data_IF_861634001242
#
_entry.id   IF_861634001242
#
_cell.length_a   1.000
_cell.length_b   1.000
_cell.length_c   1.000
_cell.angle_alpha   90.00
_cell.angle_beta   90.00
_cell.angle_gamma   90.00
#
_symmetry.space_group_name_H-M   'P 1'
#
loop_
_entity.id
_entity.type
_entity.pdbx_description
1 polymer ?
#
# COMPACT_ATOMS: atom_id res chain seq x y z
N UNK A 1 -1.87 6.75 3.76
CA UNK A 1 -1.80 5.28 4.48
C UNK A 1 -2.12 5.04 5.99
N UNK A 2 -3.43 4.58 6.09
CA UNK A 2 -3.92 4.73 7.21
C UNK A 2 -3.51 2.91 7.95
N UNK A 3 -2.67 2.60 9.13
CA UNK A 3 -2.58 1.92 9.52
C UNK A 3 -3.82 0.93 9.80
N UNK A 4 -3.47 -0.60 9.12
CA UNK A 4 -4.06 -1.64 9.66
C UNK A 4 -3.96 -2.19 10.95
N UNK A 5 -5.12 -1.60 11.92
CA UNK A 5 -5.14 -2.59 13.24
C UNK A 5 -5.76 -3.99 13.47
N UNK A 6 -5.07 -4.77 13.16
CA UNK A 6 -5.28 -5.86 13.37
C UNK A 6 -5.96 -5.76 14.55
N UNK A 7 -7.55 -6.29 14.71
CA UNK A 7 -8.39 -6.45 15.74
C UNK A 7 -8.45 -7.82 16.43
N UNK A 8 -8.69 -7.82 16.94
CA UNK A 8 -9.34 -9.54 17.79
C UNK A 8 -10.22 -10.26 17.29
N UNK A 9 -10.84 -9.71 15.99
CA UNK A 9 -11.51 -10.16 14.67
C UNK A 9 -10.90 -10.84 13.32
N UNK A 10 -9.48 -10.40 13.59
CA UNK A 10 -9.48 -10.69 12.31
C UNK A 10 -8.58 -11.77 11.82
N UNK A 11 -8.20 -13.06 12.64
CA UNK A 11 -7.96 -14.37 12.76
C UNK A 11 -8.76 -15.14 11.93
N UNK A 12 -8.63 -16.76 11.66
CA UNK A 12 -9.58 -17.15 10.88
C UNK A 12 -10.23 -17.95 12.09
N UNK A 13 -10.10 -17.86 13.51
CA UNK A 13 -10.52 -18.94 14.38
C UNK A 13 -11.65 -18.70 15.06
N UNK A 14 -12.48 -19.06 15.33
CA UNK A 14 -13.88 -18.76 16.41
C UNK A 14 -13.97 -17.28 17.45
N UNK A 15 -14.53 -16.33 16.96
CA UNK A 15 -14.45 -15.55 18.37
C UNK A 15 -14.47 -16.09 19.42
N UNK A 16 -13.75 -16.34 20.65
CA UNK A 16 -13.33 -16.57 21.99
C UNK A 16 -14.86 -16.18 22.86
N UNK A 17 -15.40 -14.92 22.43
CA UNK A 17 -16.52 -14.34 23.58
C UNK A 17 -17.88 -15.16 23.06
N UNK A 18 -17.77 -15.80 24.23
CA UNK A 18 -19.20 -16.53 24.81
C UNK A 18 -20.59 -16.25 24.44
N UNK A 19 -20.57 -15.34 23.97
CA UNK A 19 -21.83 -14.82 23.01
C UNK A 19 -21.45 -15.34 21.46
N UNK A 20 -20.64 -15.42 21.31
CA UNK A 20 -20.40 -15.48 19.65
C UNK A 20 -21.04 -16.98 19.43
N UNK A 21 -22.25 -16.94 18.59
CA UNK A 21 -23.01 -18.10 18.02
C UNK A 21 -22.55 -18.69 16.76
N UNK A 22 -21.69 -17.79 16.00
CA UNK A 22 -21.13 -17.97 14.40
C UNK A 22 -19.91 -17.00 14.20
N UNK A 23 -19.42 -17.86 13.16
CA UNK A 23 -18.52 -17.18 12.54
C UNK A 23 -18.45 -16.96 11.07
N UNK A 24 -18.47 -15.96 10.26
CA UNK A 24 -18.51 -15.66 9.21
C UNK A 24 -16.95 -15.94 8.38
N UNK A 25 -17.39 -16.42 6.83
CA UNK A 25 -16.22 -16.37 6.28
C UNK A 25 -15.10 -15.46 5.53
N UNK A 26 -16.07 -14.26 5.00
CA UNK A 26 -15.72 -13.30 4.83
C UNK A 26 -15.60 -12.23 5.75
N UNK A 27 -15.66 -12.54 6.84
CA UNK A 27 -15.46 -11.82 8.78
C UNK A 27 -14.47 -10.83 8.26
N UNK A 28 -14.51 -9.32 8.69
CA UNK A 28 -13.36 -8.16 8.41
C UNK A 28 -13.10 -8.14 7.36
N UNK A 29 -13.22 -8.81 6.31
CA UNK A 29 -12.84 -8.35 4.73
C UNK A 29 -13.84 -8.09 3.95
N UNK A 30 -14.92 -8.06 3.89
CA UNK A 30 -16.50 -7.30 2.98
C UNK A 30 -15.77 -5.14 3.70
N UNK A 31 -15.68 -5.11 2.59
CA UNK A 31 -15.73 -3.48 3.17
C UNK A 31 -17.12 -2.93 2.52
N UNK A 32 -17.62 -1.93 2.31
CA UNK A 32 -18.14 -1.17 1.80
C UNK A 32 -17.66 0.16 1.57
N UNK A 33 -18.52 0.38 0.11
CA UNK A 33 -17.96 1.72 -0.62
C UNK A 33 -17.83 2.89 0.28
N UNK A 34 -18.76 3.20 1.53
CA UNK A 34 -18.43 3.85 2.48
C UNK A 34 -17.56 3.78 3.50
N UNK A 35 -16.42 3.20 3.45
CA UNK A 35 -14.95 2.41 4.02
C UNK A 35 -15.42 1.28 4.94
N UNK A 36 -16.71 1.39 6.01
CA UNK A 36 -17.08 0.23 6.21
C UNK A 36 -17.06 -0.69 6.50
N UNK A 37 -16.60 -1.99 7.48
CA UNK A 37 -16.36 -3.17 7.36
C UNK A 37 -17.71 -3.79 7.57
N UNK A 38 -18.26 -4.29 6.84
CA UNK A 38 -19.48 -4.88 6.86
C UNK A 38 -19.59 -6.00 7.47
N UNK A 39 -20.89 -6.11 8.72
CA UNK A 39 -21.55 -7.23 9.33
C UNK A 39 -21.71 -8.49 8.93
N UNK A 40 -21.24 -9.74 9.27
CA UNK A 40 -21.81 -10.68 9.04
C UNK A 40 -23.52 -10.92 10.18
N UNK A 41 -24.34 -10.89 8.59
CA UNK A 41 -25.89 -11.67 8.79
C UNK A 41 -26.82 -13.12 8.89
N UNK A 42 -26.75 -13.58 9.65
CA UNK A 42 -27.35 -15.07 9.26
C UNK A 42 -28.95 -14.74 9.13
N UNK A 43 -29.60 -15.03 7.93
CA UNK A 43 -30.90 -14.95 8.05
C UNK A 43 -31.75 -16.91 8.42
N UNK A 44 -32.87 -16.42 8.77
CA UNK A 44 -33.47 -17.90 9.27
C UNK A 44 -33.57 -18.57 8.33
N UNK A 45 -33.90 -18.34 6.66
CA UNK A 45 -33.57 -19.40 5.85
C UNK A 45 -32.54 -19.97 5.30
N UNK A 46 -31.29 -19.67 6.28
CA UNK A 46 -30.02 -20.65 6.36
C UNK A 46 -29.12 -19.49 5.41
N UNK A 47 -29.63 -18.67 4.54
CA UNK A 47 -28.52 -17.58 3.92
C UNK A 47 -27.62 -16.37 4.58
N UNK A 48 -26.62 -16.88 4.53
CA UNK A 48 -25.91 -15.77 4.91
C UNK A 48 -25.56 -14.01 4.26
N UNK A 49 -26.01 -12.98 4.96
CA UNK A 49 -25.50 -11.92 4.07
C UNK A 49 -24.17 -10.91 4.88
N UNK A 50 -23.97 -9.98 3.91
CA UNK A 50 -22.50 -9.03 4.79
C UNK A 50 -23.36 -7.65 4.70
N UNK A 51 -23.62 -6.98 5.47
CA UNK A 51 -24.50 -6.10 6.00
C UNK A 51 -23.98 -4.91 6.59
N UNK A 52 -24.17 -3.41 5.89
CA UNK A 52 -23.68 -2.51 5.94
C UNK A 52 -24.75 -1.21 6.32
N UNK A 53 -25.04 -1.15 7.87
CA UNK A 53 -26.12 -0.55 8.62
C UNK A 53 -25.29 0.62 9.05
N UNK A 54 -25.09 2.19 8.31
CA UNK A 54 -24.07 2.92 9.16
C UNK A 54 -24.82 3.52 10.53
N UNK A 55 -26.23 3.52 10.40
CA UNK A 55 -27.11 4.67 11.02
C UNK A 55 -27.54 4.33 12.40
N UNK A 56 -27.29 2.99 12.71
CA UNK A 56 -27.09 2.25 13.89
C UNK A 56 -26.03 2.43 14.61
N UNK A 57 -25.03 2.93 14.29
CA UNK A 57 -23.28 2.88 14.82
C UNK A 57 -22.61 4.09 14.66
N UNK A 58 -23.76 5.57 14.26
CA UNK A 58 -23.19 6.54 13.87
C UNK A 58 -23.78 7.44 14.93
N UNK A 59 -22.83 7.16 16.08
CA UNK A 59 -22.90 8.35 17.12
C UNK A 59 -21.99 9.31 17.28
N UNK A 60 -22.31 10.27 16.63
CA UNK A 60 -22.22 11.94 16.45
C UNK A 60 -21.29 12.20 15.14
N UNK A 61 -21.11 11.39 13.74
CA UNK A 61 -20.93 11.90 12.52
C UNK A 61 -21.87 11.60 11.47
N UNK A 62 -23.15 12.20 10.94
CA UNK A 62 -23.60 12.25 10.15
C UNK A 62 -23.52 12.44 8.67
N UNK A 63 -22.48 13.85 8.98
CA UNK A 63 -21.81 13.84 7.38
C UNK A 63 -21.20 12.80 6.45
N UNK A 64 -20.60 11.93 7.28
CA UNK A 64 -19.40 10.98 6.84
C UNK A 64 -20.26 9.61 5.97
N UNK A 65 -21.81 9.70 5.70
CA UNK A 65 -22.44 8.57 5.21
C UNK A 65 -23.62 9.45 4.66
N UNK A 66 -23.35 10.53 4.03
CA UNK A 66 -24.40 11.49 2.62
C UNK A 66 -24.39 10.81 1.50
N UNK A 67 -25.18 10.63 1.08
CA UNK A 67 -25.41 9.39 0.07
C UNK A 67 -25.87 7.96 0.24
N UNK A 68 -24.98 7.67 1.64
CA UNK A 68 -25.30 6.09 1.81
C UNK A 68 -26.80 5.35 1.80
N UNK A 69 -27.05 4.25 0.86
CA UNK A 69 -28.46 3.69 1.30
C UNK A 69 -28.82 3.24 3.26
N UNK A 70 -29.90 3.26 3.70
CA UNK A 70 -30.06 3.22 5.20
C UNK A 70 -29.06 1.53 5.66
N UNK A 71 -29.60 0.99 4.43
CA UNK A 71 -28.81 -0.74 4.64
C UNK A 71 -28.45 -1.23 3.94
N UNK A 72 -27.12 -1.51 3.74
CA UNK A 72 -26.80 -2.44 2.06
C UNK A 72 -26.64 -3.55 2.61
N UNK A 73 -27.13 -5.08 2.35
CA UNK A 73 -26.88 -6.18 2.22
C UNK A 73 -26.47 -6.91 0.70
N UNK A 74 -25.24 -7.66 0.89
CA UNK A 74 -24.77 -8.54 -0.26
C UNK A 74 -24.48 -10.40 0.59
N UNK A 75 -25.09 -10.97 -0.36
CA UNK A 75 -25.51 -12.21 0.26
C UNK A 75 -23.75 -13.07 -0.43
N UNK A 76 -23.34 -13.95 0.88
CA UNK A 76 -22.38 -14.89 1.33
C UNK A 76 -21.58 -15.40 -0.38
N UNK A 77 -22.89 -15.96 -1.08
CA UNK A 77 -22.66 -16.56 -2.06
C UNK A 77 -22.00 -15.61 -3.54
N UNK A 78 -23.17 -15.04 -3.61
CA UNK A 78 -22.46 -13.83 -4.61
C UNK A 78 -21.03 -13.21 -4.52
N UNK A 79 -20.34 -13.58 -3.32
CA UNK A 79 -19.05 -12.99 -2.82
C UNK A 79 -18.27 -14.01 -3.35
N UNK A 80 -18.54 -15.36 -2.57
CA UNK A 80 -18.01 -16.74 -3.02
C UNK A 80 -18.17 -16.75 -4.56
N UNK A 81 -18.76 -16.97 -5.41
CA UNK A 81 -19.06 -16.64 -6.65
C UNK A 81 -17.98 -15.97 -7.21
N UNK A 82 -17.13 -14.92 -7.27
CA UNK A 82 -16.98 -13.62 -7.61
C UNK A 82 -14.95 -13.78 -7.12
N UNK A 83 -14.76 -14.21 -5.53
CA UNK A 83 -14.21 -14.94 -5.44
C UNK A 83 -13.46 -15.99 -5.92
N UNK A 84 -14.25 -17.06 -6.22
CA UNK A 84 -13.75 -18.30 -6.68
C UNK A 84 -13.27 -18.17 -8.22
N UNK A 85 -13.93 -16.74 -9.03
CA UNK A 85 -13.76 -16.41 -10.17
C UNK A 85 -12.00 -15.79 -10.29
N UNK A 86 -11.99 -15.00 -9.47
CA UNK A 86 -10.87 -14.47 -9.68
C UNK A 86 -9.45 -15.14 -9.35
N UNK A 87 -9.94 -16.25 -7.94
CA UNK A 87 -8.88 -17.85 -8.00
C UNK A 87 -9.05 -18.22 -9.64
N UNK A 88 -9.77 -18.66 -9.95
CA UNK A 88 -9.40 -19.21 -11.42
C UNK A 88 -8.78 -18.68 -12.08
N UNK A 89 -8.77 -16.72 -12.29
CA UNK A 89 -8.37 -16.40 -13.55
C UNK A 89 -7.22 -16.02 -13.19
N UNK A 90 -6.87 -15.60 -12.31
CA UNK A 90 -4.99 -15.04 -11.41
C UNK A 90 -4.60 -16.71 -10.57
N UNK A 91 -4.82 -17.35 -9.48
CA UNK A 91 -3.91 -18.11 -8.95
C UNK A 91 -3.67 -19.89 -9.62
N UNK A 92 -5.02 -19.97 -10.16
CA UNK A 92 -5.34 -21.58 -10.74
C UNK A 92 -5.37 -21.41 -12.44
N UNK A 93 -5.18 -20.04 -12.86
CA UNK A 93 -5.64 -20.51 -14.33
C UNK A 93 -4.26 -21.31 -14.98
N UNK A 94 -4.74 -21.69 -16.19
CA UNK A 94 -3.43 -22.77 -17.08
C UNK A 94 -2.04 -21.81 -17.52
N UNK A 95 -2.20 -20.54 -17.66
CA UNK A 95 -1.09 -19.71 -17.53
C UNK A 95 -0.37 -18.66 -16.78
N UNK A 96 -1.08 -18.83 -15.33
CA UNK A 96 -0.66 -18.45 -13.88
C UNK A 96 0.62 -18.17 -13.97
N UNK A 97 2.29 -18.88 -14.96
CA UNK A 97 3.62 -18.34 -14.66
C UNK A 97 3.27 -17.11 -15.58
N UNK A 98 3.07 -17.08 -16.20
CA UNK A 98 3.17 -16.04 -17.81
C UNK A 98 2.42 -15.12 -17.21
N UNK A 99 1.48 -14.69 -16.22
CA UNK A 99 0.65 -13.78 -16.03
C UNK A 99 1.39 -13.30 -14.80
N UNK A 100 1.75 -14.18 -13.54
CA UNK A 100 2.18 -13.63 -12.59
C UNK A 100 3.81 -13.06 -13.34
N UNK A 101 4.51 -13.85 -13.76
CA UNK A 101 6.07 -13.24 -14.44
C UNK A 101 5.67 -12.08 -14.90
N UNK A 102 4.95 -11.33 -15.90
CA UNK A 102 4.54 -10.52 -16.42
C UNK A 102 4.46 -9.02 -15.08
N UNK A 103 3.47 -9.69 -14.61
CA UNK A 103 3.01 -8.79 -13.51
C UNK A 103 4.04 -8.24 -12.25
N UNK A 104 5.17 -9.08 -12.39
CA UNK A 104 6.77 -9.12 -11.61
C UNK A 104 7.35 -8.10 -12.24
N UNK A 105 7.30 -8.35 -13.68
CA UNK A 105 8.21 -7.54 -14.35
C UNK A 105 8.06 -6.18 -14.74
N UNK A 106 6.15 -6.26 -14.50
CA UNK A 106 5.99 -4.42 -14.78
C UNK A 106 5.73 -4.02 -13.39
N UNK A 107 5.98 -4.52 -11.93
CA UNK A 107 6.02 -4.18 -11.10
C UNK A 107 7.48 -3.54 -10.51
N UNK A 108 8.52 -4.59 -11.17
CA UNK A 108 9.87 -4.42 -11.09
C UNK A 108 9.89 -3.21 -11.84
N UNK A 109 10.09 -2.99 -13.13
CA UNK A 109 9.96 -1.54 -13.73
C UNK A 109 9.52 -0.97 -13.71
N UNK A 110 8.53 -0.73 -13.03
CA UNK A 110 7.78 0.92 -12.27
C UNK A 110 8.77 1.13 -10.60
N UNK A 111 8.87 -0.06 -10.30
CA UNK A 111 9.60 0.41 -8.81
C UNK A 111 11.05 0.79 -9.70
N UNK A 112 11.40 -0.09 -10.64
CA UNK A 112 12.83 0.82 -10.61
C UNK A 112 12.97 2.27 -11.49
N UNK A 113 12.09 2.39 -12.50
CA UNK A 113 11.31 4.01 -12.80
C UNK A 113 11.37 4.89 -11.79
N UNK A 114 10.47 5.05 -11.17
CA UNK A 114 10.33 5.67 -9.60
C UNK A 114 11.50 5.94 -8.81
N UNK A 115 12.30 4.88 -8.38
CA UNK A 115 13.50 5.30 -8.23
C UNK A 115 14.85 5.92 -8.21
N UNK A 116 14.68 5.49 -9.76
CA UNK A 116 15.67 6.27 -10.56
C UNK A 116 15.02 7.45 -11.21
N UNK A 117 13.68 8.35 -10.93
CA UNK A 117 13.22 9.60 -11.06
C UNK A 117 13.30 10.17 -9.42
N UNK A 118 13.40 9.65 -8.32
CA UNK A 118 13.36 9.86 -7.47
C UNK A 118 15.20 10.42 -6.96
N UNK A 119 16.31 9.20 -7.49
CA UNK A 119 17.41 9.69 -7.29
C UNK A 119 17.93 10.80 -8.36
N UNK A 120 17.69 10.88 -9.43
CA UNK A 120 17.35 12.38 -10.41
C UNK A 120 17.23 13.51 -9.58
N UNK A 121 15.93 13.74 -8.79
CA UNK A 121 15.19 14.42 -8.53
C UNK A 121 16.16 15.13 -7.23
N UNK A 122 16.73 14.18 -6.36
CA UNK A 122 18.01 14.38 -5.04
C UNK A 122 18.87 14.97 -5.86
N UNK A 123 19.80 13.85 -6.86
CA UNK A 123 21.00 15.28 -7.51
C UNK A 123 20.38 16.37 -7.72
N UNK A 124 19.68 16.88 -8.83
CA UNK A 124 19.18 18.10 -8.76
C UNK A 124 19.43 19.03 -7.89
N UNK A 125 18.31 18.34 -6.61
CA UNK A 125 18.67 19.22 -5.31
C UNK A 125 20.11 19.46 -4.85
N UNK A 126 20.92 18.42 -4.74
CA UNK A 126 22.29 18.67 -4.61
C UNK A 126 23.04 19.61 -5.70
N UNK A 127 22.60 19.75 -6.99
CA UNK A 127 23.72 20.40 -7.85
C UNK A 127 22.70 22.32 -7.49
N UNK A 128 21.97 22.38 -7.24
CA UNK A 128 21.43 23.37 -6.39
C UNK A 128 21.94 23.67 -5.80
N UNK A 129 22.29 23.15 -4.45
CA UNK A 129 22.51 23.33 -2.92
C UNK A 129 24.00 23.60 -3.23
N UNK A 130 24.37 22.91 -4.30
CA UNK A 130 26.15 23.68 -4.21
C UNK A 130 26.64 24.80 -5.59
N UNK A 131 25.30 25.03 -6.44
CA UNK A 131 25.18 26.29 -6.59
C UNK A 131 24.94 27.53 -5.97
N UNK A 132 24.31 26.95 -4.96
CA UNK A 132 23.96 28.61 -3.81
C UNK A 132 24.87 28.59 -3.01
N UNK A 133 25.52 27.52 -2.64
CA UNK A 133 26.86 27.63 -1.96
C UNK A 133 28.01 28.62 -2.78
N UNK A 134 28.39 27.65 -3.81
CA UNK A 134 29.23 28.76 -4.73
C UNK A 134 28.63 30.49 -4.87
N UNK A 135 27.45 30.39 -5.30
CA UNK A 135 27.35 31.98 -5.40
C UNK A 135 27.59 32.69 -3.37
N UNK A 136 27.20 32.10 -2.23
CA UNK A 136 27.84 32.70 -1.17
C UNK A 136 29.22 33.18 -0.82
N UNK A 137 29.76 31.95 -1.73
CA UNK A 137 31.49 32.00 -1.34
C UNK A 137 31.87 33.34 -2.00
N UNK A 138 31.54 33.71 -3.36
CA UNK A 138 31.81 34.96 -3.91
C UNK A 138 31.51 36.00 -3.83
N UNK A 139 30.23 35.95 -3.31
CA UNK A 139 29.77 37.36 -2.05
C UNK A 139 30.66 37.94 -1.41
N UNK A 140 31.25 36.77 -0.40
CA UNK A 140 32.36 36.77 0.81
C UNK A 140 33.65 37.00 0.64
N UNK A 141 33.86 37.11 -1.05
CA UNK A 141 35.36 37.00 -0.99
C UNK A 141 36.35 38.27 -1.15
N UNK A 142 35.69 39.38 -0.86
CA UNK A 142 36.37 40.43 -0.47
C UNK A 142 36.18 41.36 0.73
N UNK A 143 35.46 40.72 1.22
CA UNK A 143 34.34 41.35 2.25
C UNK A 143 35.56 41.33 3.63
N UNK A 144 34.94 42.05 4.25
CA UNK A 144 35.84 42.11 5.76
C UNK A 144 34.92 40.81 6.96
N UNK A 145 35.86 40.23 7.38
CA UNK A 145 35.62 38.91 8.06
C UNK A 145 34.64 39.18 9.25
N UNK A 146 34.79 40.40 10.19
CA UNK A 146 33.96 41.31 11.28
C UNK A 146 32.59 41.82 10.85
N UNK A 147 32.32 42.07 9.22
CA UNK A 147 31.36 42.46 9.37
C UNK A 147 29.89 41.71 9.40
N UNK A 148 29.21 42.06 10.34
CA UNK A 148 27.69 41.03 10.37
C UNK A 148 27.20 40.77 9.46
N UNK A 149 27.11 41.33 8.12
CA UNK A 149 26.45 40.50 6.93
C UNK A 149 27.05 39.37 6.61
N UNK A 150 28.75 39.50 6.53
CA UNK A 150 29.77 37.91 5.87
C UNK A 150 29.28 37.21 7.26
N UNK A 151 29.64 37.65 8.56
CA UNK A 151 28.67 36.52 9.49
C UNK A 151 27.27 35.78 8.95
N UNK A 152 26.46 36.39 8.44
CA UNK A 152 25.12 36.23 8.09
C UNK A 152 25.92 35.10 7.17
N UNK A 153 26.32 35.43 6.13
CA UNK A 153 26.42 34.83 4.86
C UNK A 153 27.21 33.45 4.98
N UNK A 154 28.20 33.65 6.15
CA UNK A 154 28.57 32.38 6.77
C UNK A 154 28.11 31.33 7.36
N UNK A 155 26.94 31.94 8.07
CA UNK A 155 25.52 31.10 9.13
C UNK A 155 25.06 30.26 7.63
N UNK A 156 24.27 31.16 6.64
CA UNK A 156 23.60 30.63 5.64
C UNK A 156 24.47 29.64 5.06
N UNK A 157 25.52 29.49 4.58
CA UNK A 157 26.55 28.44 3.95
C UNK A 157 26.30 27.07 5.16
N UNK A 158 26.45 27.09 5.73
CA UNK A 158 26.78 26.03 7.05
C UNK A 158 25.20 25.45 7.02
N UNK A 159 24.15 26.52 6.73
CA UNK A 159 22.91 26.03 6.99
C UNK A 159 22.59 24.73 5.77
N UNK A 160 23.10 25.75 4.31
CA UNK A 160 22.96 25.23 3.02
C UNK A 160 24.11 23.52 2.68
N UNK A 161 25.32 23.72 3.63
CA UNK A 161 26.07 22.39 4.16
C UNK A 161 25.42 21.60 4.40
N UNK A 162 24.53 21.53 5.65
CA UNK A 162 23.89 20.89 6.42
C UNK A 162 22.61 20.13 5.68
N UNK A 163 21.68 21.15 4.75
CA UNK A 163 20.98 20.50 4.12
C UNK A 163 21.46 19.65 2.85
N UNK A 164 22.46 19.85 2.46
CA UNK A 164 22.78 19.14 1.14
C UNK A 164 24.10 17.62 2.23
N UNK A 165 24.37 17.99 3.24
CA UNK A 165 24.19 16.87 3.96
C UNK A 165 23.24 15.99 3.98
N UNK A 166 21.84 16.29 4.53
CA UNK A 166 20.99 15.15 4.36
C UNK A 166 20.18 15.19 3.17
N UNK A 167 20.08 15.52 2.16
CA UNK A 167 19.87 14.89 0.84
C UNK A 167 20.90 14.17 0.40
N UNK A 168 22.25 13.96 0.67
CA UNK A 168 23.45 12.95 0.15
C UNK A 168 23.19 11.58 1.27
N UNK A 169 22.65 11.51 2.34
CA UNK A 169 21.84 10.42 3.38
C UNK A 169 20.82 9.69 2.95
N UNK A 170 19.79 10.64 2.22
CA UNK A 170 18.69 10.67 1.14
C UNK A 170 19.03 9.25 0.41
N UNK A 171 20.06 9.69 -0.29
CA UNK A 171 20.78 9.06 -1.55
C UNK A 171 21.28 7.67 -0.98
N UNK A 172 22.28 8.16 0.04
CA UNK A 172 22.45 6.40 0.50
C UNK A 172 21.63 5.63 0.95
N UNK A 173 20.77 6.02 1.98
CA UNK A 173 19.31 5.63 2.25
C UNK A 173 18.73 4.84 1.07
N UNK A 174 18.49 5.39 -0.31
CA UNK A 174 18.02 5.12 -1.22
C UNK A 174 19.02 4.24 -1.51
N UNK A 175 20.19 4.21 -1.62
CA UNK A 175 21.30 2.79 -2.33
C UNK A 175 21.32 1.57 -1.83
N UNK A 176 21.07 1.70 -0.19
CA UNK A 176 20.96 0.58 0.51
C UNK A 176 19.58 -0.30 0.71
N UNK A 177 18.12 0.73 0.27
CA UNK A 177 16.99 0.08 0.23
C UNK A 177 17.06 -0.89 -1.12
N UNK A 178 18.05 -0.42 -2.41
CA UNK A 178 18.14 -0.84 -3.63
C UNK A 178 18.91 -2.45 -3.24
N UNK A 179 19.87 -2.32 -2.65
CA UNK A 179 20.59 -3.58 -2.15
C UNK A 179 20.34 -4.63 -1.02
N UNK A 180 19.22 -4.20 -0.40
CA UNK A 180 18.44 -4.81 0.55
C UNK A 180 16.84 -5.55 -0.12
N UNK A 181 16.45 -5.07 -1.58
CA UNK A 181 15.41 -5.76 -2.12
C UNK A 181 16.27 -6.90 -2.64
N UNK A 182 15.10 -8.05 -2.51
CA UNK A 182 15.03 -9.36 -2.75
C UNK A 182 15.28 -9.57 -3.97
N UNK A 183 16.07 -10.69 -4.79
CA UNK A 183 16.20 -10.96 -5.80
C UNK A 183 14.88 -11.17 -6.88
N UNK A 184 14.93 -10.69 -7.93
CA UNK A 184 13.86 -11.61 -9.14
C UNK A 184 13.71 -13.08 -8.69
N UNK A 185 12.97 -13.55 -8.51
CA UNK A 185 12.62 -15.54 -8.59
C UNK A 185 13.10 -15.61 -10.04
N UNK A 186 14.03 -16.82 -9.93
CA UNK A 186 14.10 -17.52 -11.21
C UNK A 186 13.33 -18.64 -11.41
N UNK A 187 13.14 -18.90 -12.83
CA UNK A 187 12.26 -19.39 -13.73
C UNK A 187 12.06 -21.07 -12.70
N UNK A 188 13.10 -21.84 -12.35
CA UNK A 188 13.06 -22.69 -11.49
C UNK A 188 12.65 -22.49 -10.48
N UNK A 189 12.22 -21.30 -9.63
CA UNK A 189 11.63 -21.02 -8.71
C UNK A 189 9.75 -20.71 -8.99
N UNK A 190 9.96 -20.65 -9.76
CA UNK A 190 8.61 -20.54 -10.63
C UNK A 190 7.88 -21.48 -10.86
N UNK A 191 8.61 -22.71 -11.36
CA UNK A 191 8.13 -23.41 -11.51
C UNK A 191 7.36 -24.22 -9.94
N UNK A 192 7.20 -24.01 -8.70
CA UNK A 192 6.83 -24.36 -8.18
C UNK A 192 5.36 -23.91 -8.56
N UNK A 193 4.72 -22.98 -8.89
CA UNK A 193 3.61 -22.73 -9.34
C UNK A 193 2.75 -23.49 -10.23
N UNK A 194 4.05 -24.41 -10.98
CA UNK A 194 3.24 -25.55 -11.70
C UNK A 194 2.59 -26.68 -11.11
N UNK A 195 3.35 -27.11 -9.97
CA UNK A 195 2.22 -27.62 -9.00
C UNK A 195 1.05 -27.58 -8.09
N UNK A 196 0.60 -26.19 -8.08
CA UNK A 196 -0.50 -25.85 -7.55
C UNK A 196 -1.86 -27.18 -9.02
N UNK A 197 -2.87 -27.52 -8.20
CA UNK A 197 -4.26 -27.35 -9.06
C UNK A 197 -4.77 -26.87 -9.96
N UNK A 198 -5.03 -27.13 -11.04
CA UNK A 198 -5.89 -26.39 -11.78
C UNK A 198 -7.16 -26.31 -11.72
N UNK A 199 -7.67 -25.14 -10.82
CA UNK A 199 -8.97 -25.14 -10.84
C UNK A 199 -10.12 -24.97 -11.97
N UNK A 200 -10.85 -25.79 -12.59
CA UNK A 200 -11.70 -26.32 -13.41
C UNK A 200 -12.94 -25.91 -12.16
N UNK A 201 -13.50 -24.11 -12.69
CA UNK A 201 -14.89 -24.46 -11.97
C UNK A 201 -15.97 -25.25 -13.36
N UNK A 202 -16.03 -25.91 -12.96
CA UNK A 202 -17.59 -26.05 -13.78
C UNK A 202 -18.97 -26.01 -12.81
N UNK A 203 -19.41 -24.64 -13.67
CA UNK A 203 -20.34 -23.81 -13.02
C UNK A 203 -21.88 -24.69 -13.66
N UNK A 204 -21.86 -25.84 -14.08
CA UNK A 204 -23.13 -26.65 -14.61
C UNK A 204 -23.64 -27.62 -13.90
N UNK A 205 -23.20 -27.17 -12.66
CA UNK A 205 -24.11 -28.03 -11.54
C UNK A 205 -24.97 -26.52 -10.40
N UNK A 206 -26.01 -26.38 -11.11
CA UNK A 206 -26.79 -25.31 -10.12
C UNK A 206 -28.15 -26.38 -9.90
#
# INVERSE_FOLDING_TARGET
>A
MGTEKKGSRDGADANVHRCTKRSYRYRSRVICDCGRRMQGHGHERGYVYYRCWPTNNNRGRPDKHAGHPRTVYVREEAITAVVDQAFSQFLFHPQRRVLLSRDVDQAEQRAHAERAEQRTRLQRRIADLARRQENLLRQAEDADPDDPFVQGLRKRYNDLQTERHVVLDEIAALDDQDRAEPRRASETELNILDALPHLTLNFDRA
#
